data_IF_126666035511
#
_entry.id   IF_126666035511
#
_cell.length_a   1.000
_cell.length_b   1.000
_cell.length_c   1.000
_cell.angle_alpha   90.00
_cell.angle_beta   90.00
_cell.angle_gamma   90.00
#
_symmetry.space_group_name_H-M   'P 1'
#
loop_
_entity.id
_entity.type
_entity.pdbx_description
1 polymer ?
#
# COMPACT_ATOMS: atom_id res chain seq x y z
N UNK A 1 -1.74 -9.57 -6.28
CA UNK A 1 -1.52 -10.24 -4.65
C UNK A 1 -1.78 -9.79 -3.83
N UNK A 2 -2.36 -10.58 -2.54
CA UNK A 2 -2.78 -10.19 -1.62
C UNK A 2 -1.55 -10.01 -0.48
N UNK A 3 -1.91 -8.50 0.35
CA UNK A 3 -1.07 -7.90 0.84
C UNK A 3 -1.26 -8.62 2.41
N UNK A 4 0.00 -9.18 3.00
CA UNK A 4 -0.55 -9.79 4.47
C UNK A 4 -0.65 -8.45 5.74
N UNK A 5 -1.14 -8.90 6.67
CA UNK A 5 -0.79 -8.01 7.97
C UNK A 5 0.28 -8.23 8.46
N UNK A 6 0.80 -7.12 9.20
CA UNK A 6 1.87 -7.03 9.97
C UNK A 6 3.18 -7.52 9.56
N UNK A 7 3.34 -7.79 8.03
CA UNK A 7 4.10 -8.11 7.28
C UNK A 7 4.82 -7.15 6.06
N UNK A 8 6.17 -7.09 5.87
CA UNK A 8 6.42 -6.15 4.83
C UNK A 8 6.66 -7.30 3.53
N UNK A 9 6.06 -6.27 2.36
CA UNK A 9 6.54 -6.88 1.25
C UNK A 9 6.98 -5.88 0.07
N UNK A 10 7.69 -6.14 -0.67
CA UNK A 10 8.28 -5.52 -2.07
C UNK A 10 7.02 -5.53 -3.20
N UNK A 11 6.48 -4.79 -3.76
CA UNK A 11 5.90 -4.25 -4.75
C UNK A 11 6.73 -3.91 -5.62
N UNK A 12 6.48 -4.89 -6.82
CA UNK A 12 7.11 -4.34 -8.03
C UNK A 12 5.73 -3.41 -8.47
N UNK A 13 5.92 -2.22 -9.59
CA UNK A 13 4.76 -1.29 -10.41
C UNK A 13 5.91 -1.41 -11.73
N UNK A 14 5.02 -1.63 -12.94
CA UNK A 14 5.45 -1.30 -13.72
C UNK A 14 5.32 0.20 -14.43
N UNK A 15 6.62 0.59 -14.70
CA UNK A 15 6.65 2.04 -15.00
C UNK A 15 5.30 1.82 -16.73
N UNK A 16 4.79 3.04 -16.48
CA UNK A 16 4.08 3.09 -17.73
C UNK A 16 4.30 2.44 -19.37
N UNK A 17 3.51 1.96 -19.61
CA UNK A 17 4.01 1.25 -20.68
C UNK A 17 4.54 2.84 -22.16
N UNK A 18 5.96 2.49 -22.54
CA UNK A 18 6.41 3.29 -23.09
C UNK A 18 5.54 3.02 -24.75
N UNK A 19 4.69 4.11 -25.12
CA UNK A 19 3.58 3.77 -26.28
C UNK A 19 4.64 3.23 -27.89
N UNK A 20 5.74 2.79 -27.64
CA UNK A 20 6.97 2.53 -28.87
C UNK A 20 6.88 1.41 -28.32
N UNK A 21 7.29 0.90 -29.72
CA UNK A 21 7.80 -0.85 -30.19
C UNK A 21 9.19 -0.40 -30.33
N UNK A 22 9.56 0.16 -29.28
CA UNK A 22 11.34 0.48 -29.11
C UNK A 22 11.54 -0.98 -28.16
N UNK A 23 12.68 -1.37 -28.87
CA UNK A 23 13.58 -1.92 -28.22
C UNK A 23 14.36 -1.36 -26.72
N UNK A 24 13.57 -2.71 -25.36
CA UNK A 24 14.15 -2.05 -24.23
C UNK A 24 15.96 -2.08 -23.99
N UNK A 25 16.47 -1.02 -24.31
CA UNK A 25 18.20 -1.29 -24.01
C UNK A 25 18.28 -1.84 -22.71
N UNK A 26 19.59 -2.33 -23.00
CA UNK A 26 19.93 -3.33 -21.35
C UNK A 26 20.37 -2.20 -20.69
N UNK A 27 19.71 -1.61 -19.47
CA UNK A 27 19.73 -0.60 -18.62
C UNK A 27 18.66 0.51 -18.43
N UNK A 28 17.61 0.19 -19.33
CA UNK A 28 16.24 0.68 -19.23
C UNK A 28 15.92 0.27 -17.74
N UNK A 29 14.92 1.05 -16.58
CA UNK A 29 14.84 0.11 -15.51
C UNK A 29 13.34 -0.31 -15.89
N UNK A 30 13.03 -1.08 -16.44
CA UNK A 30 11.66 -1.82 -16.71
C UNK A 30 10.03 -1.45 -15.50
N UNK A 31 10.44 -1.44 -14.48
CA UNK A 31 9.78 -0.70 -13.51
C UNK A 31 10.56 -0.49 -11.82
N UNK A 32 9.36 0.09 -11.05
CA UNK A 32 9.84 0.62 -10.00
C UNK A 32 9.85 -0.44 -8.67
N UNK A 33 10.76 -0.61 -7.30
CA UNK A 33 10.24 -1.25 -6.73
C UNK A 33 9.86 -0.46 -5.22
N UNK A 34 8.99 -0.48 -4.61
CA UNK A 34 8.70 0.05 -3.13
C UNK A 34 8.20 -1.13 -2.16
N UNK A 35 8.69 -0.55 -0.75
CA UNK A 35 8.91 -1.27 -0.04
C UNK A 35 7.48 -0.68 0.68
N UNK A 36 6.44 -2.01 1.08
CA UNK A 36 5.08 -1.23 1.95
C UNK A 36 4.85 -2.49 2.76
N UNK A 37 4.23 -1.59 4.13
CA UNK A 37 3.69 -2.76 5.18
C UNK A 37 2.35 -2.53 5.71
N UNK A 38 1.87 -3.30 6.01
CA UNK A 38 0.49 -3.14 6.25
C UNK A 38 0.63 -3.15 7.83
N UNK A 39 0.55 -2.79 8.73
CA UNK A 39 -0.05 -3.11 10.39
C UNK A 39 -1.45 -3.18 10.55
N UNK A 40 -1.73 -4.00 11.64
CA UNK A 40 -2.64 -3.85 12.61
C UNK A 40 -2.31 -2.22 13.58
N UNK A 41 -3.46 -1.66 14.16
CA UNK A 41 -3.09 -0.40 14.66
C UNK A 41 -2.63 -0.75 16.15
N UNK A 42 -3.51 -1.83 16.22
CA UNK A 42 -3.87 -2.74 17.67
C UNK A 42 -2.37 -3.77 17.40
N UNK A 43 -1.84 -3.76 18.82
CA UNK A 43 -0.13 -4.77 18.55
C UNK A 43 -0.87 -5.84 19.16
N UNK A 44 -2.08 -5.74 19.51
CA UNK A 44 -2.65 -7.41 19.44
C UNK A 44 -4.03 -7.62 19.18
N UNK A 45 -4.70 -7.74 17.93
CA UNK A 45 -5.63 -7.77 16.50
C UNK A 45 -6.16 -9.07 17.32
N UNK A 46 -7.84 -8.10 17.72
CA UNK A 46 -8.85 -9.31 17.94
C UNK A 46 -9.53 -10.47 16.52
N UNK A 47 -9.70 -11.42 16.73
CA UNK A 47 -10.53 -12.60 15.99
C UNK A 47 -11.02 -11.85 14.96
N UNK A 48 -11.90 -10.59 15.42
CA UNK A 48 -12.74 -9.81 14.39
C UNK A 48 -11.86 -8.89 13.82
N UNK A 49 -10.76 -8.15 13.80
CA UNK A 49 -10.30 -7.68 13.51
C UNK A 49 -9.42 -8.45 12.10
N UNK A 50 -8.78 -9.09 12.33
CA UNK A 50 -8.28 -10.37 11.75
C UNK A 50 -9.14 -10.77 10.78
N UNK A 51 -10.42 -11.45 11.15
CA UNK A 51 -11.42 -11.52 10.24
C UNK A 51 -12.05 -10.39 8.92
N UNK A 52 -12.28 -9.21 9.96
CA UNK A 52 -12.54 -7.68 9.04
C UNK A 52 -11.46 -7.74 7.85
N UNK A 53 -9.88 -8.12 8.25
CA UNK A 53 -9.26 -7.68 7.47
C UNK A 53 -9.28 -8.76 6.17
N UNK A 54 -9.22 -10.13 6.96
CA UNK A 54 -9.21 -11.33 5.87
C UNK A 54 -10.27 -10.92 4.53
N UNK A 55 -11.46 -10.89 4.79
CA UNK A 55 -12.59 -10.27 4.12
C UNK A 55 -12.23 -9.48 3.36
N UNK A 56 -11.48 -7.63 3.93
CA UNK A 56 -11.42 -6.74 2.67
C UNK A 56 -9.77 -6.67 2.16
N UNK A 57 -9.21 -8.17 2.89
CA UNK A 57 -7.74 -7.72 2.27
C UNK A 57 -7.59 -7.36 0.68
N UNK A 58 -8.66 -7.65 -0.40
CA UNK A 58 -7.93 -7.42 -1.59
C UNK A 58 -8.65 -6.22 -1.90
N UNK A 59 -9.43 -5.69 -1.44
CA UNK A 59 -9.87 -3.69 -1.45
C UNK A 59 -8.98 -3.13 -0.92
N UNK A 60 -8.45 -3.50 0.40
CA UNK A 60 -7.16 -3.01 0.70
C UNK A 60 -6.16 -2.53 -0.41
N UNK A 61 -5.62 -4.14 -0.24
CA UNK A 61 -4.06 -4.37 -1.65
C UNK A 61 -4.48 -3.50 -2.89
N UNK A 62 -5.79 -3.39 -3.36
CA UNK A 62 -6.11 -2.60 -4.96
C UNK A 62 -6.04 -1.31 -4.16
N UNK A 63 -6.79 -0.57 -3.33
CA UNK A 63 -6.64 0.43 -2.89
C UNK A 63 -5.10 1.31 -2.65
N UNK A 64 -4.33 0.25 -1.72
CA UNK A 64 -3.01 0.53 -1.78
C UNK A 64 -1.61 0.94 -3.11
N UNK A 65 -2.28 -0.38 -3.96
CA UNK A 65 -1.64 -0.15 -5.20
C UNK A 65 -1.54 0.39 -5.86
N UNK A 66 -3.08 1.36 -6.21
CA UNK A 66 -3.53 2.20 -7.07
C UNK A 66 -3.16 3.62 -5.99
N UNK A 67 -2.69 3.19 -5.29
CA UNK A 67 -1.74 4.93 -4.21
C UNK A 67 -0.82 4.90 -5.04
N UNK A 68 -0.07 3.73 -4.35
CA UNK A 68 1.59 3.55 -5.06
C UNK A 68 1.65 3.92 -6.63
N UNK A 69 1.13 3.26 -7.51
CA UNK A 69 0.98 3.71 -8.65
C UNK A 69 0.70 4.95 -9.00
N UNK A 70 0.00 5.87 -8.50
CA UNK A 70 -0.06 7.17 -8.41
C UNK A 70 0.98 7.69 -8.16
N UNK A 71 1.56 7.52 -6.85
CA UNK A 71 3.17 7.77 -6.27
C UNK A 71 3.83 7.90 -7.04
N UNK A 72 4.57 7.00 -7.48
CA UNK A 72 5.43 6.22 -8.34
C UNK A 72 5.70 6.74 -9.76
N UNK A 73 4.33 7.28 -10.56
CA UNK A 73 4.31 8.21 -11.85
C UNK A 73 4.02 9.67 -11.05
N UNK A 74 3.96 9.90 -9.96
CA UNK A 74 3.80 11.58 -9.77
C UNK A 74 5.25 11.90 -10.04
N UNK A 75 5.27 13.16 -10.78
CA UNK A 75 6.81 14.33 -10.32
C UNK A 75 6.96 14.65 -9.53
N UNK A 76 8.48 15.23 -8.89
CA UNK A 76 8.67 15.78 -7.85
C UNK A 76 7.77 16.88 -6.96
N UNK A 77 6.58 17.79 -8.09
CA UNK A 77 5.89 18.71 -7.77
C UNK A 77 4.63 18.10 -6.99
N UNK A 78 4.35 16.70 -7.86
CA UNK A 78 2.80 16.21 -7.59
C UNK A 78 2.87 15.19 -6.77
N UNK A 79 4.07 14.62 -5.89
CA UNK A 79 4.31 13.62 -4.72
C UNK A 79 2.73 14.12 -3.57
N UNK A 80 2.46 12.80 -3.84
CA UNK A 80 1.43 12.31 -2.98
C UNK A 80 2.00 13.43 -1.30
N UNK A 81 0.76 13.60 -0.09
CA UNK A 81 0.64 13.64 0.58
C UNK A 81 2.13 12.64 1.64
N UNK A 82 2.37 13.34 2.54
CA UNK A 82 3.07 12.11 3.45
C UNK A 82 2.31 11.30 4.36
N UNK A 83 0.85 11.49 4.63
CA UNK A 83 -0.47 11.02 5.20
C UNK A 83 -1.48 10.79 4.36
N UNK A 84 -2.03 9.86 4.10
CA UNK A 84 -3.33 9.72 3.33
C UNK A 84 -3.86 8.78 4.15
N UNK A 85 -5.31 9.28 4.51
CA UNK A 85 -6.48 8.14 5.15
C UNK A 85 -7.24 7.82 4.20
N UNK A 86 -7.22 6.27 3.85
CA UNK A 86 -8.67 5.70 3.09
C UNK A 86 -9.89 5.09 4.26
N UNK A 87 -10.92 5.03 3.91
CA UNK A 87 -11.88 5.08 4.97
C UNK A 87 -12.82 4.69 4.17
N UNK A 88 -13.25 3.15 4.26
CA UNK A 88 -14.65 2.27 4.23
C UNK A 88 -15.77 2.51 5.16
N UNK A 89 -16.91 2.90 4.76
CA UNK A 89 -17.88 3.38 5.84
C UNK A 89 -19.11 1.96 5.48
N UNK A 90 -18.54 0.97 4.66
CA UNK A 90 -19.87 -0.06 4.14
C UNK A 90 -19.88 -1.06 5.68
N UNK A 91 -20.28 -1.92 5.25
CA UNK A 91 -20.72 -3.02 6.58
C UNK A 91 -19.52 -3.31 7.79
N UNK A 92 -18.58 -3.29 7.33
CA UNK A 92 -17.49 -3.76 8.52
C UNK A 92 -17.06 -2.94 8.63
N UNK A 93 -16.36 -1.82 8.05
CA UNK A 93 -16.02 -0.37 8.28
C UNK A 93 -14.50 -0.34 8.92
N UNK A 94 -13.95 0.14 7.97
CA UNK A 94 -12.05 0.16 8.33
C UNK A 94 -11.58 1.51 7.52
N UNK A 95 -10.30 1.65 8.99
CA UNK A 95 -9.80 2.64 8.21
C UNK A 95 -7.71 2.20 8.10
N UNK A 96 -7.42 3.11 6.43
CA UNK A 96 -6.52 2.79 6.50
C UNK A 96 -5.56 4.19 6.76
N UNK A 97 -4.29 4.38 7.49
CA UNK A 97 -3.70 5.54 7.91
C UNK A 97 -2.29 5.07 7.23
N UNK A 98 -1.89 5.84 6.33
CA UNK A 98 -0.81 5.75 6.05
C UNK A 98 0.40 6.71 6.67
N UNK A 99 1.60 6.38 6.29
CA UNK A 99 3.08 7.13 6.39
C UNK A 99 3.98 6.82 5.36
N UNK A 100 4.65 7.71 4.85
CA UNK A 100 5.38 8.00 3.57
C UNK A 100 6.85 7.70 4.65
N UNK A 101 7.64 7.38 4.38
CA UNK A 101 8.85 7.99 5.02
C UNK A 101 9.91 7.32 3.87
N UNK A 102 11.17 7.81 3.61
CA UNK A 102 12.22 7.82 3.09
C UNK A 102 12.55 6.10 3.13
N UNK A 103 13.10 5.36 2.07
CA UNK A 103 13.74 4.18 1.91
C UNK A 103 14.97 4.18 1.88
N UNK A 104 15.94 4.49 2.51
CA UNK A 104 17.40 4.81 2.15
C UNK A 104 18.38 3.83 2.44
N UNK A 105 17.13 2.09 2.78
CA UNK A 105 18.00 0.69 2.65
C UNK A 105 17.68 0.91 1.04
N UNK A 106 16.79 0.35 0.49
CA UNK A 106 16.37 0.16 -0.53
C UNK A 106 17.10 1.32 -1.73
N UNK A 107 17.31 2.15 -1.34
CA UNK A 107 18.55 3.30 -1.66
C UNK A 107 19.88 2.60 -2.28
N UNK A 108 20.12 1.38 -1.69
CA UNK A 108 21.69 1.26 -1.69
C UNK A 108 21.67 -0.33 -2.21
N UNK A 109 20.51 -0.90 -2.55
CA UNK A 109 20.27 -2.47 -3.38
C UNK A 109 20.02 -1.77 -4.13
N UNK A 110 20.33 -2.64 -5.18
CA UNK A 110 20.26 -3.13 -7.13
C UNK A 110 18.94 -4.27 -6.76
N UNK A 111 17.84 -3.72 -7.51
CA UNK A 111 16.80 -4.96 -7.42
C UNK A 111 16.91 -4.67 -9.34
N UNK A 112 16.33 -6.57 -9.94
CA UNK A 112 16.12 -7.32 -11.11
C UNK A 112 15.04 -7.83 -10.77
N UNK A 113 14.73 -7.76 -11.76
CA UNK A 113 13.21 -8.61 -12.74
C UNK A 113 13.75 -9.65 -14.04
N UNK A 114 14.52 -10.52 -13.05
CA UNK A 114 15.05 -11.69 -14.29
C UNK A 114 16.67 -10.71 -14.47
N UNK A 115 16.42 -10.29 -15.85
CA UNK A 115 17.76 -9.79 -16.29
C UNK A 115 17.69 -8.29 -16.18
N UNK A 116 16.40 -7.38 -15.98
CA UNK A 116 16.20 -6.14 -15.86
C UNK A 116 16.28 -5.58 -15.16
N UNK A 117 17.31 -4.63 -15.38
CA UNK A 117 16.93 -3.70 -13.60
C UNK A 117 15.86 -2.89 -13.23
N UNK A 118 15.54 -3.05 -12.15
CA UNK A 118 14.87 -2.20 -11.21
C UNK A 118 14.87 -0.81 -10.62
N UNK A 119 14.25 -0.08 -10.90
CA UNK A 119 14.42 1.51 -9.93
C UNK A 119 13.99 1.17 -8.04
N UNK A 120 14.68 1.45 -7.50
CA UNK A 120 14.29 1.79 -6.15
C UNK A 120 13.73 2.66 -6.13
N UNK A 121 12.49 2.45 -5.18
CA UNK A 121 11.36 4.09 -4.98
C UNK A 121 12.02 4.98 -3.91
N UNK A 122 12.50 6.05 -3.74
CA UNK A 122 12.78 7.11 -2.91
C UNK A 122 12.19 6.76 -1.32
N UNK A 123 11.02 6.33 -1.13
CA UNK A 123 9.99 6.43 -0.39
C UNK A 123 9.77 4.56 -0.06
N UNK A 124 9.38 4.19 1.22
CA UNK A 124 8.19 3.47 1.65
C UNK A 124 7.31 3.83 2.32
N UNK A 125 6.06 3.10 2.49
CA UNK A 125 4.94 3.23 2.88
C UNK A 125 4.39 2.34 3.81
N UNK A 126 4.35 2.98 5.03
CA UNK A 126 3.47 2.11 6.38
C UNK A 126 2.00 2.37 6.62
N UNK A 127 1.50 1.18 6.39
CA UNK A 127 -0.21 1.67 5.98
C UNK A 127 -0.83 1.03 7.34
N UNK A 128 -1.67 1.69 8.69
CA UNK A 128 -1.66 1.15 10.05
C UNK A 128 -3.24 0.91 9.45
N UNK A 129 -3.82 -0.35 9.40
CA UNK A 129 -5.09 -0.56 9.65
C UNK A 129 -5.86 -0.91 10.89
N UNK A 130 -6.99 -0.40 10.86
CA UNK A 130 -8.15 -0.29 12.12
C UNK A 130 -9.28 -0.82 11.88
N UNK A 131 -9.74 -1.18 12.55
CA UNK A 131 -11.64 -1.16 12.32
C UNK A 131 -12.08 -0.34 13.28
N UNK A 132 -13.17 -0.18 12.23
CA UNK A 132 -14.25 1.30 13.05
C UNK A 132 -15.25 0.28 14.07
N UNK A 133 -15.59 0.32 14.88
CA UNK A 133 -16.38 0.14 15.90
C UNK A 133 -17.77 0.21 15.01
N UNK A 134 -18.09 -0.35 14.92
CA UNK A 134 -19.96 -0.21 14.92
C UNK A 134 -19.80 0.22 16.38
N UNK A 135 -20.69 0.79 16.08
CA UNK A 135 -20.84 2.20 17.71
C UNK A 135 -22.61 1.24 17.62
N UNK A 136 -22.55 0.30 18.32
CA UNK A 136 -23.55 -0.28 18.72
C UNK A 136 -24.91 0.80 19.49
N UNK A 137 -25.26 1.51 19.19
CA UNK A 137 -26.39 2.75 19.38
C UNK A 137 -27.22 1.74 19.46
N UNK A 138 -27.63 0.83 20.44
CA UNK A 138 -28.18 -0.15 20.78
C UNK A 138 -28.77 0.87 22.43
N UNK A 139 -29.09 2.10 22.20
CA UNK A 139 -30.18 2.81 22.87
C UNK A 139 -31.62 2.23 23.08
N UNK A 140 -31.48 1.12 24.15
CA UNK A 140 -32.32 0.36 24.33
C UNK A 140 -33.36 1.39 24.67
N UNK A 141 -34.22 1.39 23.98
CA UNK A 141 -35.53 2.64 24.76
C UNK A 141 -36.68 1.56 25.82
N UNK A 142 -35.85 1.29 26.97
CA UNK A 142 -37.00 0.98 27.74
C UNK A 142 -37.42 2.66 28.29
N UNK A 143 -38.97 2.77 27.72
CA UNK A 143 -40.15 3.06 28.75
C UNK A 143 -41.29 2.50 27.94
#
# INVERSE_FOLDING_TARGET
MALPLNETRLLYLEAQPHNSAESLNPGDHIGTVVQVTIKSRNPSPSKVELAIFAIEQRDITTAIETLLLGHVNSSDSEKLPKRVVIREDRLLGYVLVSERRKWTYGQRKQFYWGRYPLRSSEDKWIFYFETIKLQANYTGRRV
#
